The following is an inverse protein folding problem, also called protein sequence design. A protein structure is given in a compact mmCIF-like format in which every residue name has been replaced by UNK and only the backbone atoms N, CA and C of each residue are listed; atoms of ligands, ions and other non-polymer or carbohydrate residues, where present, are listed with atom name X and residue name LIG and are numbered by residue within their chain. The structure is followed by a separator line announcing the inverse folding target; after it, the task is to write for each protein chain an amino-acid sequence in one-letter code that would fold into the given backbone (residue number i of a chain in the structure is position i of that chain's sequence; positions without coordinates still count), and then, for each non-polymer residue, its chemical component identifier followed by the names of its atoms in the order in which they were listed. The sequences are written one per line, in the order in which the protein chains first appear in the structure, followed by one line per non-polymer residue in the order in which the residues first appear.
data_IF_650522316622
#
_entry.id   IF_650522316622
#
_cell.length_a   1.000
_cell.length_b   1.000
_cell.length_c   1.000
_cell.angle_alpha   90.00
_cell.angle_beta   90.00
_cell.angle_gamma   90.00
#
_symmetry.space_group_name_H-M   'P 1'
#
loop_
_entity.id
_entity.type
_entity.pdbx_description
1 polymer ?
#
# COMPACT_ATOMS: atom_id res chain seq x y z
N UNK A 1 6.48 20.62 1.54
CA UNK A 1 6.60 18.67 1.61
C UNK A 1 6.05 18.85 0.05
N UNK A 2 5.53 18.68 -0.45
CA UNK A 2 4.65 18.54 -1.99
C UNK A 2 5.65 19.10 -2.84
N UNK A 3 6.27 20.27 -2.52
CA UNK A 3 7.31 20.80 -3.78
C UNK A 3 8.30 20.48 -3.84
N UNK A 4 8.94 19.77 -2.57
CA UNK A 4 10.27 19.10 -2.20
C UNK A 4 10.33 17.85 -3.03
N UNK A 5 9.35 17.41 -2.67
CA UNK A 5 9.29 15.61 -3.44
C UNK A 5 9.61 15.78 -5.21
N UNK A 6 8.77 16.63 -5.65
CA UNK A 6 8.91 16.82 -7.00
C UNK A 6 10.12 17.83 -7.35
N UNK A 7 10.63 18.28 -6.53
CA UNK A 7 12.56 18.77 -6.81
C UNK A 7 13.14 17.62 -7.24
N UNK A 8 12.81 16.81 -6.14
CA UNK A 8 13.59 15.64 -5.90
C UNK A 8 13.46 14.80 -6.75
N UNK A 9 12.46 14.52 -7.34
CA UNK A 9 11.97 13.67 -8.84
C UNK A 9 12.64 14.42 -10.16
N UNK A 10 12.27 15.54 -10.15
CA UNK A 10 12.13 15.99 -11.54
C UNK A 10 10.43 16.20 -11.70
N UNK A 11 10.84 17.32 -12.91
CA UNK A 11 9.18 17.65 -13.49
C UNK A 11 8.79 16.64 -14.41
N UNK A 12 9.60 15.20 -15.34
CA UNK A 12 9.23 14.35 -15.87
C UNK A 12 8.65 12.85 -15.09
N UNK A 13 9.19 13.26 -14.01
CA UNK A 13 8.59 12.03 -12.89
C UNK A 13 7.63 12.51 -11.73
N UNK A 14 6.85 13.89 -12.51
CA UNK A 14 6.15 14.39 -11.39
C UNK A 14 4.76 14.35 -11.83
N UNK A 15 3.99 14.12 -11.18
CA UNK A 15 2.36 14.49 -11.39
C UNK A 15 2.06 15.22 -10.22
N UNK A 16 0.87 16.17 -10.62
CA UNK A 16 0.41 17.21 -9.81
C UNK A 16 -1.15 17.09 -9.64
N UNK A 17 -1.43 16.72 -8.12
CA UNK A 17 -3.28 16.30 -8.31
C UNK A 17 -3.62 17.81 -7.44
N UNK A 18 -3.61 19.22 -7.79
CA UNK A 18 -4.36 19.94 -7.07
C UNK A 18 -5.44 19.98 -6.76
N UNK A 19 -6.50 20.92 -5.99
CA UNK A 19 -7.43 20.88 -5.39
C UNK A 19 -8.02 22.66 -5.95
N UNK A 20 -9.05 22.77 -6.03
CA UNK A 20 -9.04 24.84 -6.29
C UNK A 20 -10.08 24.92 -4.57
N UNK A 21 -8.82 25.77 -3.86
CA UNK A 21 -9.60 26.06 -2.70
C UNK A 21 -9.42 27.63 -3.25
N UNK A 22 -10.39 28.44 -2.07
CA UNK A 22 -10.41 29.86 -2.44
C UNK A 22 -9.25 31.01 -1.83
N UNK A 23 -8.52 30.12 -1.36
CA UNK A 23 -7.66 31.13 -0.39
C UNK A 23 -5.88 30.53 -0.56
N UNK A 24 -5.66 28.65 -0.77
CA UNK A 24 -4.68 28.44 -1.27
C UNK A 24 -5.07 27.84 -2.15
N UNK A 25 -3.79 26.74 -3.17
CA UNK A 25 -1.97 27.00 -3.43
C UNK A 25 -1.74 27.10 -4.35
N UNK A 26 -1.61 28.26 -5.21
CA UNK A 26 -0.75 27.76 -7.22
C UNK A 26 0.26 26.57 -6.68
N UNK A 27 -0.29 25.61 -7.79
CA UNK A 27 0.53 24.77 -8.39
C UNK A 27 2.28 25.31 -8.14
N UNK A 28 3.32 24.41 -7.69
CA UNK A 28 4.31 24.88 -7.11
C UNK A 28 5.38 24.82 -8.66
N UNK A 29 6.51 25.56 -8.61
CA UNK A 29 6.81 25.96 -10.06
C UNK A 29 7.08 24.23 -10.69
N UNK A 30 7.90 23.56 -10.28
CA UNK A 30 8.21 22.53 -11.12
C UNK A 30 7.35 21.37 -11.81
N UNK A 31 5.79 21.79 -11.57
CA UNK A 31 4.34 20.87 -12.34
C UNK A 31 3.20 22.07 -12.89
N UNK A 32 4.05 23.73 -12.31
CA UNK A 32 2.74 24.65 -12.22
C UNK A 32 2.34 24.89 -14.24
N UNK A 33 3.30 24.57 -14.88
CA UNK A 33 2.70 24.67 -16.61
C UNK A 33 3.02 23.21 -17.22
N UNK A 34 2.86 22.38 -16.52
CA UNK A 34 3.15 20.46 -16.83
C UNK A 34 1.92 20.44 -17.02
N UNK A 35 1.66 19.50 -18.40
CA UNK A 35 0.23 19.04 -18.68
C UNK A 35 -0.41 17.75 -17.49
N UNK A 36 0.94 17.26 -16.84
CA UNK A 36 0.59 16.31 -15.68
C UNK A 36 0.37 17.02 -14.67
N UNK A 37 0.01 18.46 -14.29
CA UNK A 37 -1.06 18.79 -13.47
C UNK A 37 -2.64 18.87 -13.66
N UNK A 38 -3.15 18.26 -13.04
CA UNK A 38 -4.91 17.18 -13.08
C UNK A 38 -5.36 18.10 -11.49
N UNK A 39 -6.07 19.42 -11.87
CA UNK A 39 -7.11 20.05 -11.23
C UNK A 39 -8.23 19.51 -10.85
N UNK A 40 -8.38 19.64 -9.97
CA UNK A 40 -9.83 18.67 -8.74
C UNK A 40 -10.53 19.84 -8.55
N UNK A 41 -12.19 19.63 -8.27
CA UNK A 41 -13.35 20.39 -7.84
C UNK A 41 -13.48 20.06 -6.58
N UNK A 42 -13.75 19.02 -6.55
CA UNK A 42 -13.94 18.25 -5.20
C UNK A 42 -12.87 17.34 -4.70
N UNK A 43 -12.94 17.29 -3.26
CA UNK A 43 -11.75 16.31 -2.17
C UNK A 43 -12.03 15.09 -2.90
N UNK A 44 -12.98 14.26 -2.74
CA UNK A 44 -13.25 13.14 -2.90
C UNK A 44 -12.84 11.92 -4.47
N UNK A 45 -12.84 13.22 -5.34
CA UNK A 45 -11.81 12.78 -6.69
C UNK A 45 -10.71 12.42 -6.58
N UNK A 46 -9.87 13.85 -5.70
CA UNK A 46 -8.62 13.60 -5.58
C UNK A 46 -7.88 12.87 -5.07
N UNK A 47 -8.53 12.22 -3.43
CA UNK A 47 -8.23 11.40 -2.72
C UNK A 47 -8.35 9.66 -3.41
N UNK A 48 -8.97 9.50 -4.16
CA UNK A 48 -9.46 8.62 -4.88
C UNK A 48 -8.16 8.50 -5.77
N UNK A 49 -7.89 9.14 -6.69
CA UNK A 49 -6.72 9.40 -7.66
C UNK A 49 -5.55 8.99 -6.91
N UNK A 50 -5.22 10.02 -5.29
CA UNK A 50 -3.90 9.53 -5.08
C UNK A 50 -3.83 7.94 -3.99
N UNK A 51 -4.80 7.26 -4.24
CA UNK A 51 -4.86 5.99 -3.15
C UNK A 51 -5.13 5.01 -4.67
N UNK A 52 -5.51 5.05 -5.65
CA UNK A 52 -5.92 4.17 -6.34
C UNK A 52 -4.57 4.09 -7.39
N UNK A 53 -4.38 5.00 -7.75
CA UNK A 53 -2.89 5.05 -8.77
C UNK A 53 -1.24 5.15 -8.26
N UNK A 54 -1.76 4.85 -6.68
CA UNK A 54 -0.19 4.64 -6.01
C UNK A 54 0.23 3.14 -6.11
N UNK A 55 1.46 2.77 -6.41
CA UNK A 55 2.10 1.78 -5.87
C UNK A 55 2.77 1.60 -4.67
N UNK A 56 2.95 2.77 -3.97
CA UNK A 56 3.83 3.36 -2.64
C UNK A 56 2.88 4.51 -1.89
N UNK A 57 2.66 4.67 -0.97
CA UNK A 57 2.32 5.94 0.01
C UNK A 57 3.18 6.32 0.92
N UNK A 58 3.79 7.28 0.83
CA UNK A 58 5.10 7.68 1.75
C UNK A 58 3.82 9.41 2.16
N UNK A 59 4.08 9.05 3.61
CA UNK A 59 3.23 9.74 4.72
C UNK A 59 4.78 10.78 5.25
N UNK A 60 4.86 12.15 5.32
CA UNK A 60 5.44 13.29 6.28
C UNK A 60 4.99 13.42 6.99
N UNK A 61 5.70 14.29 8.23
CA UNK A 61 4.49 15.30 9.36
C UNK A 61 3.56 15.95 8.42
N UNK A 62 2.64 16.62 9.11
CA UNK A 62 1.66 17.19 8.55
C UNK A 62 0.57 17.33 9.01
N UNK A 63 -0.22 18.64 9.08
CA UNK A 63 -1.91 18.96 9.38
C UNK A 63 -2.62 17.78 9.58
N UNK A 64 -4.19 18.49 9.50
CA UNK A 64 -5.24 17.19 9.10
C UNK A 64 -5.55 16.88 7.83
N UNK A 65 -5.22 17.21 6.50
CA UNK A 65 -4.82 17.09 5.31
C UNK A 65 -4.09 15.36 5.19
N UNK A 66 -3.14 15.77 5.71
CA UNK A 66 -2.33 14.78 6.14
C UNK A 66 -2.63 13.31 6.78
N UNK A 67 -3.21 13.32 8.03
CA UNK A 67 -4.03 12.84 8.87
C UNK A 67 -5.17 12.05 7.77
N UNK A 68 -5.78 13.03 7.32
CA UNK A 68 -6.83 12.35 6.57
C UNK A 68 -6.89 11.41 5.15
N UNK A 69 -5.88 12.05 4.52
CA UNK A 69 -4.98 10.60 3.69
C UNK A 69 -4.67 9.86 4.13
N UNK A 70 -3.99 9.83 5.06
CA UNK A 70 -3.47 8.58 6.05
C UNK A 70 -4.72 7.84 6.70
N UNK A 71 -5.42 8.32 7.21
CA UNK A 71 -6.40 7.68 7.60
C UNK A 71 -7.46 6.96 6.21
N UNK A 72 -7.86 7.70 5.46
CA UNK A 72 -8.25 6.85 4.11
C UNK A 72 -7.21 5.65 3.21
N UNK A 73 -6.64 5.85 3.64
CA UNK A 73 -5.51 4.52 2.70
C UNK A 73 -5.78 3.92 3.24
N UNK A 74 -5.41 3.90 4.56
CA UNK A 74 -5.34 2.90 5.45
C UNK A 74 -6.76 1.71 5.83
N UNK A 75 -7.88 2.75 6.06
CA UNK A 75 -9.37 2.72 5.91
C UNK A 75 -9.58 1.68 4.43
N UNK A 76 -8.99 2.00 3.14
CA UNK A 76 -9.67 1.43 2.30
C UNK A 76 -8.87 0.42 1.89
N UNK A 77 -7.66 -0.20 2.54
CA UNK A 77 -6.70 -1.66 2.49
C UNK A 77 -7.19 -2.45 3.60
N UNK A 78 -7.80 -1.75 4.64
CA UNK A 78 -7.98 -2.61 5.80
C UNK A 78 -9.43 -3.24 5.03
N UNK A 79 -10.29 -2.47 4.36
CA UNK A 79 -11.57 -2.77 4.09
C UNK A 79 -11.78 -3.85 2.56
N UNK A 80 -10.27 -3.90 2.00
CA UNK A 80 -9.84 -4.54 1.05
C UNK A 80 -11.11 -3.66 0.06
N UNK A 81 -11.48 -2.40 0.04
CA UNK A 81 -11.79 -1.35 -1.55
C UNK A 81 -10.84 -0.70 -2.18
N UNK A 82 -9.16 -1.16 -1.54
CA UNK A 82 -8.09 -0.97 -2.17
C UNK A 82 -7.33 -1.80 -2.40
N UNK A 83 -6.43 -2.56 -3.36
CA UNK A 83 -4.83 -3.24 -3.18
C UNK A 83 -4.27 -2.65 -2.55
N UNK A 84 -3.59 -3.54 -1.67
CA UNK A 84 -2.33 -3.52 -0.33
C UNK A 84 -1.30 -2.89 -1.25
N UNK A 85 -0.41 -1.70 -0.61
CA UNK A 85 0.29 -0.99 -1.15
C UNK A 85 0.99 -0.58 0.11
N UNK A 86 2.81 -0.68 0.04
CA UNK A 86 3.81 -0.40 0.96
C UNK A 86 3.39 0.94 1.48
N UNK A 87 2.87 1.52 2.95
CA UNK A 87 2.86 2.43 2.96
C UNK A 87 3.80 3.40 4.07
N UNK A 88 4.87 3.94 3.96
CA UNK A 88 5.61 4.39 4.96
C UNK A 88 5.35 5.75 5.75
N UNK A 89 5.31 5.40 6.93
CA UNK A 89 5.36 7.22 7.63
C UNK A 89 6.73 7.18 8.11
N UNK A 90 7.67 8.56 7.58
CA UNK A 90 8.79 8.71 7.10
C UNK A 90 8.78 9.95 8.38
N UNK A 91 9.66 9.63 9.35
CA UNK A 91 10.21 10.73 10.23
C UNK A 91 11.70 10.83 10.32
N UNK A 92 12.00 11.84 9.51
CA UNK A 92 13.75 11.73 9.57
C UNK A 92 14.55 12.75 10.79
N UNK A 93 13.45 13.75 11.15
CA UNK A 93 13.60 14.14 12.14
C UNK A 93 13.63 14.03 13.74
N UNK A 94 14.23 14.98 14.49
CA UNK A 94 14.29 14.37 15.96
C UNK A 94 12.98 14.56 16.82
N UNK A 95 11.93 15.38 16.10
CA UNK A 95 11.07 15.77 16.87
C UNK A 95 9.91 14.46 16.64
N UNK A 96 9.38 13.73 17.43
CA UNK A 96 8.84 12.64 17.15
C UNK A 96 6.94 13.13 17.08
N UNK A 97 6.87 12.43 15.80
CA UNK A 97 5.28 12.72 15.08
C UNK A 97 4.74 11.10 14.77
N UNK A 98 5.31 10.77 13.85
CA UNK A 98 4.80 8.86 13.84
C UNK A 98 4.96 8.33 14.66
N UNK A 99 5.95 8.30 15.50
CA UNK A 99 5.97 7.43 16.61
C UNK A 99 4.55 7.49 17.54
N UNK A 100 4.22 8.59 17.83
CA UNK A 100 3.33 8.91 18.60
C UNK A 100 2.00 9.00 18.14
N UNK A 101 1.93 8.99 16.86
CA UNK A 101 0.79 8.49 16.21
C UNK A 101 -0.07 7.52 16.42
N UNK A 102 1.47 6.75 15.37
CA UNK A 102 1.27 5.34 15.84
C UNK A 102 1.31 4.47 17.34
N UNK A 103 1.29 4.79 17.79
CA UNK A 103 1.19 4.74 19.64
C UNK A 103 -0.16 5.30 20.16
N UNK A 104 -0.90 5.89 19.27
CA UNK A 104 -2.36 6.19 19.12
C UNK A 104 -2.94 5.21 18.89
N UNK A 105 -2.52 5.00 17.41
CA UNK A 105 -3.13 3.68 16.95
C UNK A 105 -2.97 2.58 17.12
N UNK A 106 -1.97 2.30 18.35
CA UNK A 106 -1.96 0.67 18.79
C UNK A 106 -2.50 0.86 19.84
N UNK A 107 -2.32 1.52 21.04
CA UNK A 107 -2.66 2.24 22.54
C UNK A 107 -4.21 2.16 22.42
N UNK A 108 -4.93 3.10 21.61
CA UNK A 108 -6.28 3.69 21.49
C UNK A 108 -6.97 2.28 20.93
N UNK A 109 -6.93 2.65 19.35
CA UNK A 109 -7.73 1.95 18.54
C UNK A 109 -7.74 0.36 18.59
N UNK A 110 -6.27 -0.20 18.73
CA UNK A 110 -6.10 -2.01 18.91
C UNK A 110 -6.68 -2.30 20.46
N UNK A 111 -6.47 -1.46 21.17
CA UNK A 111 -6.51 -1.95 22.88
C UNK A 111 -8.48 -1.92 22.90
N UNK A 112 -9.19 -0.49 21.95
CA UNK A 112 -10.54 -0.28 22.49
C UNK A 112 -11.27 -1.55 21.19
N UNK A 113 -10.45 -2.24 20.30
CA UNK A 113 -10.68 -3.47 19.75
C UNK A 113 -11.61 -2.26 18.39
N UNK A 114 -11.20 -1.58 17.90
CA UNK A 114 -11.70 -0.15 16.71
C UNK A 114 -11.31 -1.24 15.29
N UNK A 115 -9.54 -1.18 16.12
CA UNK A 115 -9.17 -2.21 14.73
C UNK A 115 -8.75 -3.05 15.04
N UNK A 116 -8.13 -3.92 13.93
CA UNK A 116 -7.48 -5.57 14.24
C UNK A 116 -6.03 -5.14 14.94
N UNK A 117 -5.60 -6.23 15.70
CA UNK A 117 -3.75 -5.73 15.88
C UNK A 117 -3.22 -6.18 14.44
N UNK A 118 -3.55 -7.25 13.56
CA UNK A 118 -2.85 -7.08 12.20
C UNK A 118 -2.90 -5.89 11.76
N UNK A 119 -3.99 -5.15 11.73
CA UNK A 119 -3.76 -3.76 10.53
C UNK A 119 -2.81 -2.50 11.40
N UNK A 120 -2.14 -3.13 12.35
CA UNK A 120 -0.72 -2.65 12.44
C UNK A 120 0.47 -2.51 11.54
N UNK A 121 0.05 -3.89 10.50
CA UNK A 121 1.18 -4.15 9.56
C UNK A 121 1.16 -3.57 8.13
N UNK A 122 -0.34 -2.68 8.11
CA UNK A 122 -0.46 -1.72 7.26
C UNK A 122 0.12 -0.25 6.50
N UNK A 123 1.18 0.11 7.65
CA UNK A 123 1.96 0.75 7.43
C UNK A 123 3.34 0.48 8.65
N UNK A 124 4.31 1.30 7.80
CA UNK A 124 5.62 1.32 8.49
C UNK A 124 6.15 2.63 8.64
N UNK A 125 6.39 2.97 10.03
CA UNK A 125 7.11 4.17 10.87
C UNK A 125 8.48 3.63 10.62
N UNK A 126 9.08 4.74 9.77
CA UNK A 126 11.04 4.43 9.25
C UNK A 126 11.63 6.06 9.46
N UNK A 127 12.71 5.63 9.85
CA UNK A 127 13.70 6.92 10.71
C UNK A 127 14.53 7.35 9.18
N UNK A 128 14.65 6.81 8.39
CA UNK A 128 15.72 7.30 7.10
C UNK A 128 14.85 7.27 6.10
N UNK A 129 15.66 7.85 4.78
CA UNK A 129 14.97 7.74 3.39
C UNK A 129 15.17 6.34 2.93
N UNK A 130 16.44 5.65 3.28
CA UNK A 130 16.81 3.91 3.15
C UNK A 130 16.03 3.42 3.74
N UNK A 131 15.54 3.67 4.91
CA UNK A 131 14.39 2.59 5.35
C UNK A 131 13.27 2.28 4.46
N UNK A 132 12.55 3.91 4.24
CA UNK A 132 11.39 3.77 3.33
C UNK A 132 12.01 2.85 2.21
N UNK A 133 12.65 3.27 1.48
CA UNK A 133 13.39 2.80 0.27
C UNK A 133 13.28 1.13 0.11
N UNK A 134 14.01 0.77 1.54
CA UNK A 134 14.27 -0.62 1.59
C UNK A 134 12.95 -1.04 1.83
N UNK A 135 12.05 -0.75 2.80
CA UNK A 135 10.77 -1.09 2.44
C UNK A 135 9.73 -1.31 1.18
N UNK A 136 9.92 -0.67 0.56
CA UNK A 136 8.77 -0.39 -0.81
C UNK A 136 9.67 -1.42 -1.46
N UNK A 137 11.02 -1.56 -1.74
CA UNK A 137 11.49 -2.37 -2.90
C UNK A 137 11.70 -3.91 -2.09
N UNK A 138 11.51 -4.03 -0.91
CA UNK A 138 11.30 -5.59 -0.03
C UNK A 138 9.89 -5.70 -0.62
N UNK A 139 8.74 -4.90 -0.01
CA UNK A 139 7.52 -5.39 -0.60
C UNK A 139 7.08 -5.84 -2.30
N UNK A 140 7.87 -5.41 -3.06
CA UNK A 140 8.00 -6.06 -4.25
C UNK A 140 9.15 -6.89 -4.87
N UNK A 141 9.89 -7.35 -4.01
CA UNK A 141 10.99 -8.26 -4.26
C UNK A 141 10.43 -9.32 -4.88
N UNK A 142 9.18 -10.64 -4.39
CA UNK A 142 9.07 -11.91 -4.87
C UNK A 142 7.22 -11.38 -5.43
N UNK A 143 6.58 -10.62 -4.47
CA UNK A 143 5.26 -10.30 -4.91
C UNK A 143 5.34 -8.82 -5.66
N UNK A 144 4.25 -9.00 -7.09
CA UNK A 144 4.12 -8.32 -8.10
C UNK A 144 2.96 -7.05 -7.93
N UNK A 145 1.76 -8.37 -7.73
CA UNK A 145 0.51 -7.44 -7.81
C UNK A 145 -0.73 -8.24 -6.74
N UNK A 146 -1.52 -8.22 -6.60
CA UNK A 146 -2.67 -9.35 -6.41
C UNK A 146 -4.15 -8.51 -7.43
N UNK A 147 -5.43 -9.79 -7.24
CA UNK A 147 -6.48 -9.35 -8.18
C UNK A 147 -7.37 -10.62 -7.51
N UNK A 148 -8.83 -10.10 -7.40
CA UNK A 148 -9.76 -11.17 -7.09
C UNK A 148 -10.18 -11.76 -8.11
N UNK A 149 -10.27 -13.27 -8.28
CA UNK A 149 -10.34 -14.09 -9.36
C UNK A 149 -11.43 -15.40 -8.57
N UNK A 150 -12.57 -14.88 -8.95
CA UNK A 150 -14.28 -15.64 -7.91
C UNK A 150 -14.14 -15.56 -6.57
N UNK A 151 -13.84 -16.47 -5.79
CA UNK A 151 -13.37 -16.56 -3.97
C UNK A 151 -12.05 -16.45 -3.46
N UNK A 152 -11.08 -16.39 -4.65
CA UNK A 152 -9.33 -16.48 -4.51
C UNK A 152 -8.98 -15.40 -4.79
N UNK A 153 -8.23 -15.20 -4.00
CA UNK A 153 -7.55 -13.58 -3.91
C UNK A 153 -6.24 -14.19 -4.78
N UNK A 154 -5.25 -14.08 -5.84
CA UNK A 154 -4.57 -14.52 -6.95
C UNK A 154 -3.35 -13.53 -6.41
N UNK A 155 -2.16 -14.21 -6.16
CA UNK A 155 -1.03 -13.15 -6.19
C UNK A 155 -0.27 -13.32 -7.45
N UNK A 156 0.07 -12.38 -8.20
CA UNK A 156 0.95 -12.91 -9.57
C UNK A 156 2.18 -12.31 -8.88
N UNK A 157 3.54 -13.45 -8.66
CA UNK A 157 4.94 -13.50 -8.19
C UNK A 157 5.94 -13.10 -9.39
N UNK A 158 7.10 -12.60 -9.16
CA UNK A 158 8.41 -12.78 -10.10
C UNK A 158 9.07 -13.70 -9.88
N UNK A 159 8.77 -14.62 -8.87
CA UNK A 159 9.40 -15.76 -8.41
C UNK A 159 8.63 -16.81 -8.42
N UNK A 160 8.14 -18.10 -8.57
CA UNK A 160 7.28 -19.08 -7.66
C UNK A 160 8.19 -19.31 -6.22
N UNK A 161 6.83 -19.37 -5.64
CA UNK A 161 7.61 -20.47 -4.24
C UNK A 161 8.05 -21.58 -4.15
N UNK A 162 9.04 -21.98 -3.52
CA UNK A 162 9.13 -23.23 -3.11
C UNK A 162 8.16 -24.36 -2.46
N UNK A 163 8.44 -25.57 -2.24
CA UNK A 163 7.26 -26.15 -1.66
C UNK A 163 7.18 -26.41 -0.77
N UNK A 164 8.49 -25.67 0.38
CA UNK A 164 8.53 -25.79 1.42
C UNK A 164 8.06 -24.22 2.48
N UNK A 165 8.43 -23.48 1.34
CA UNK A 165 7.75 -22.51 1.25
C UNK A 165 5.93 -22.32 1.36
N UNK A 166 5.45 -22.53 0.56
CA UNK A 166 4.11 -23.02 0.32
C UNK A 166 3.28 -23.66 1.35
N UNK A 167 4.53 -24.86 2.00
CA UNK A 167 3.60 -25.72 3.16
C UNK A 167 3.76 -24.72 4.59
N UNK A 168 4.91 -23.45 4.54
CA UNK A 168 5.19 -22.53 5.59
C UNK A 168 4.10 -21.59 5.48
N UNK A 169 3.70 -21.57 4.17
CA UNK A 169 2.73 -20.49 4.16
C UNK A 169 1.31 -20.75 4.49
N UNK A 170 1.12 -22.04 3.98
CA UNK A 170 -0.32 -22.86 4.40
C UNK A 170 -0.74 -22.86 6.29
N UNK A 171 0.34 -23.12 6.70
CA UNK A 171 0.72 -23.28 8.05
C UNK A 171 0.30 -21.81 8.74
N UNK A 172 0.79 -21.39 8.52
CA UNK A 172 1.29 -19.84 9.12
C UNK A 172 -0.41 -19.00 8.73
N UNK A 173 -0.69 -18.90 7.87
CA UNK A 173 -1.97 -18.28 7.36
C UNK A 173 -2.83 -19.02 7.33
N UNK A 174 -3.37 -20.31 7.80
CA UNK A 174 -4.51 -20.99 7.78
C UNK A 174 -5.69 -20.16 8.81
N UNK A 175 -5.19 -19.22 9.56
CA UNK A 175 -6.45 -18.43 10.00
C UNK A 175 -7.38 -17.52 9.00
N UNK A 176 -6.44 -16.69 7.83
CA UNK A 176 -7.24 -16.25 6.87
C UNK A 176 -7.67 -17.33 5.41
N UNK A 177 -6.99 -18.07 5.47
CA UNK A 177 -7.43 -19.27 4.02
C UNK A 177 -8.64 -20.28 4.50
N UNK A 178 -9.39 -20.37 3.39
CA UNK A 178 -10.97 -21.42 2.94
C UNK A 178 -10.40 -22.39 2.89
N UNK A 179 -8.85 -23.46 2.58
CA UNK A 179 -8.31 -24.13 2.30
C UNK A 179 -7.21 -24.27 1.39
N UNK A 180 -6.45 -24.67 0.94
CA UNK A 180 -5.28 -25.35 0.40
C UNK A 180 -4.88 -24.13 -0.38
N UNK A 181 -3.71 -23.56 -0.14
CA UNK A 181 -3.09 -22.65 -1.17
C UNK A 181 -2.59 -23.08 -2.33
N UNK A 182 -2.41 -22.97 -3.69
CA UNK A 182 -1.73 -23.53 -4.89
C UNK A 182 -1.01 -22.40 -5.20
N UNK A 183 -0.10 -22.84 -6.69
CA UNK A 183 0.42 -22.53 -7.29
C UNK A 183 0.54 -22.85 -9.07
N UNK A 184 0.50 -21.71 -9.78
CA UNK A 184 0.53 -22.34 -11.51
C UNK A 184 1.63 -21.40 -11.80
N UNK A 185 2.26 -21.81 -13.22
CA UNK A 185 3.21 -20.98 -13.80
C UNK A 185 3.04 -19.91 -14.37
N UNK A 186 1.66 -19.93 -14.72
CA UNK A 186 1.06 -18.43 -15.53
C UNK A 186 -0.48 -17.91 -15.30
N UNK A 187 -0.92 -17.29 -16.16
CA UNK A 187 -2.54 -16.69 -15.81
C UNK A 187 -3.18 -17.96 -15.69
N UNK A 188 -4.53 -17.94 -14.76
CA UNK A 188 -5.86 -18.41 -14.83
C UNK A 188 -6.81 -17.90 -16.15
N UNK A 189 -7.59 -18.98 -16.17
CA UNK A 189 -8.57 -18.54 -17.71
C UNK A 189 -9.05 -16.93 -17.68
N UNK A 190 -9.33 -16.74 -16.22
CA UNK A 190 -10.02 -15.47 -16.12
C UNK A 190 -9.24 -14.55 -16.10
N UNK A 191 -8.00 -14.24 -16.16
CA UNK A 191 -7.02 -13.38 -16.09
C UNK A 191 -7.13 -12.68 -17.84
N UNK A 192 -7.57 -13.60 -18.75
CA UNK A 192 -7.22 -12.88 -20.20
C UNK A 192 -6.20 -12.86 -20.62
N UNK A 193 -4.59 -13.82 -19.83
CA UNK A 193 -3.20 -13.48 -20.40
C UNK A 193 -2.64 -12.57 -19.80
N UNK A 194 -3.22 -11.54 -19.12
CA UNK A 194 -2.27 -10.68 -18.35
C UNK A 194 -1.17 -11.25 -17.83
N UNK A 195 -0.09 -10.65 -17.72
CA UNK A 195 1.37 -10.89 -17.32
C UNK A 195 2.00 -12.50 -17.54
N UNK A 196 1.87 -12.61 -18.64
CA UNK A 196 1.26 -14.54 -19.53
C UNK A 196 2.50 -15.23 -18.45
N UNK A 197 4.15 -14.16 -18.17
CA UNK A 197 5.39 -14.90 -17.62
C UNK A 197 5.49 -14.79 -16.44
N UNK A 198 4.31 -14.52 -15.18
CA UNK A 198 4.79 -14.36 -14.04
C UNK A 198 3.79 -15.60 -13.46
N UNK A 199 4.24 -16.36 -12.55
CA UNK A 199 3.58 -17.32 -11.42
C UNK A 199 2.29 -16.50 -10.80
N UNK A 200 1.29 -17.85 -10.54
CA UNK A 200 0.12 -17.16 -9.67
C UNK A 200 0.36 -18.09 -8.16
N UNK A 201 0.21 -17.29 -7.28
CA UNK A 201 0.12 -18.19 -6.13
C UNK A 201 -1.58 -17.59 -5.32
N UNK A 202 -2.06 -18.88 -5.64
CA UNK A 202 -3.56 -19.07 -5.93
C UNK A 202 -4.15 -18.98 -4.06
N UNK A 203 -4.75 -18.00 -3.70
CA UNK A 203 -5.29 -18.25 -2.10
C UNK A 203 -6.90 -17.86 -2.34
N UNK A 204 -7.49 -19.40 -1.49
CA UNK A 204 -8.99 -19.15 -0.98
C UNK A 204 -8.83 -18.30 0.04
N UNK A 205 -9.43 -17.19 -0.11
CA UNK A 205 -9.20 -15.76 0.91
C UNK A 205 -10.59 -16.00 1.23
N UNK A 206 -11.15 -15.76 2.87
CA UNK A 206 -11.98 -15.21 3.26
C UNK A 206 -12.61 -13.85 3.15
N UNK A 207 -11.65 -12.92 2.34
CA UNK A 207 -11.71 -11.78 2.20
C UNK A 207 -12.06 -10.67 3.74
N UNK A 208 -11.61 -11.05 4.60
CA UNK A 208 -11.32 -10.39 6.10
C UNK A 208 -9.65 -10.04 6.45
N UNK A 209 -9.58 -9.55 7.27
CA UNK A 209 -8.42 -9.47 8.35
C UNK A 209 -7.09 -8.99 7.08
N UNK A 210 -7.53 -7.72 6.25
CA UNK A 210 -6.25 -7.54 5.35
C UNK A 210 -5.06 -6.63 5.83
N UNK A 211 -5.35 -6.33 7.37
CA UNK A 211 -3.88 -6.39 7.84
C UNK A 211 -2.85 -8.04 8.03
N UNK A 212 -3.45 -8.94 8.33
CA UNK A 212 -2.85 -10.41 8.29
C UNK A 212 -2.61 -10.50 6.55
N UNK A 213 -3.41 -10.27 6.04
CA UNK A 213 -3.15 -10.59 4.24
C UNK A 213 -1.68 -9.85 3.95
N UNK A 214 -1.55 -8.51 4.82
CA UNK A 214 -0.46 -7.67 4.42
C UNK A 214 0.67 -8.25 4.93
N UNK A 215 0.53 -8.84 6.40
CA UNK A 215 1.58 -10.22 6.41
C UNK A 215 1.95 -11.39 5.49
N UNK A 216 1.12 -11.84 5.29
CA UNK A 216 1.35 -12.54 4.32
C UNK A 216 1.75 -12.35 3.11
N UNK A 217 1.66 -11.00 2.42
CA UNK A 217 2.40 -10.42 1.86
C UNK A 217 3.78 -10.11 2.18
N UNK A 218 4.32 -9.77 2.80
CA UNK A 218 5.48 -9.81 3.78
C UNK A 218 6.43 -11.06 3.52
N UNK A 219 5.73 -12.16 4.08
CA UNK A 219 6.66 -13.61 4.43
C UNK A 219 6.74 -13.78 2.98
N UNK A 220 5.58 -14.04 1.98
CA UNK A 220 5.86 -13.90 0.12
C UNK A 220 7.30 -13.24 0.08
N UNK A 221 7.69 -11.91 0.02
CA UNK A 221 8.94 -11.30 0.25
C UNK A 221 9.76 -11.41 1.25
N UNK A 222 9.93 -12.54 1.78
CA UNK A 222 11.09 -13.26 2.60
C UNK A 222 11.59 -14.39 1.84
N UNK A 223 10.91 -14.97 0.81
CA UNK A 223 11.00 -16.36 -0.06
C UNK A 223 11.90 -15.67 -1.04
#
# INVERSE_FOLDING_TARGET
MMGAAQEGAGGERSFGLNIRLPFEQEANPWIASDPKLITFKYFFTRKLFLVKEAGAVAFFPGGFGTCDEAFETLTLMQSGKSTIVPVVMLEVGSAPYWRPWGAFVRDTLVTQRLIEPTDMALFRVVGSVDEAIAEIMRFYRVFHSARIVGDNIVFRLRRPLSGSALRELQQRFEDILKGPADQTAGPLPQENGAYPELPRLILPFYGALYGRLRQLIDFVNTQ
#
